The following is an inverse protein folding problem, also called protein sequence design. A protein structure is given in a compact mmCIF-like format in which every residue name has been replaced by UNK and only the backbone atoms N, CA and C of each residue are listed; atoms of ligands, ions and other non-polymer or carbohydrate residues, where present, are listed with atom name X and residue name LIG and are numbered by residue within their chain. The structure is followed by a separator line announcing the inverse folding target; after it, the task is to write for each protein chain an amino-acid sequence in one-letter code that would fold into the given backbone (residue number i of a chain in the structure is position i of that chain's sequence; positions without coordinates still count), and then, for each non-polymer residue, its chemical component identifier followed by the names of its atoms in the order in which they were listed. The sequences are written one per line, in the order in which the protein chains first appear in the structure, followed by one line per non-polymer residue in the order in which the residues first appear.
data_IF_082292066020
#
_entry.id   IF_082292066020
#
_cell.length_a   1.000
_cell.length_b   1.000
_cell.length_c   1.000
_cell.angle_alpha   90.00
_cell.angle_beta   90.00
_cell.angle_gamma   90.00
#
_symmetry.space_group_name_H-M   'P 1'
#
loop_
_entity.id
_entity.type
_entity.pdbx_description
1 polymer ?
#
# COMPACT_ATOMS: atom_id res chain seq x y z
N UNK A 1 -15.75 1.23 -25.88
CA UNK A 1 -15.76 2.08 -25.53
C UNK A 1 -14.38 2.68 -26.08
N UNK A 2 -14.07 4.00 -26.93
CA UNK A 2 -12.71 4.86 -27.57
C UNK A 2 -12.28 5.70 -26.33
N UNK A 3 -10.83 5.47 -26.22
CA UNK A 3 -10.10 6.66 -25.27
C UNK A 3 -10.37 7.77 -25.37
N UNK A 4 -10.03 9.06 -24.95
CA UNK A 4 -10.33 10.38 -25.59
C UNK A 4 -8.95 10.49 -26.47
N UNK A 5 -7.76 10.05 -26.20
CA UNK A 5 -7.46 10.21 -26.97
C UNK A 5 -7.13 9.21 -28.27
N UNK A 6 -7.98 8.40 -28.29
CA UNK A 6 -7.99 7.57 -29.87
C UNK A 6 -9.34 8.57 -30.72
N UNK A 7 -9.82 9.49 -30.30
CA UNK A 7 -11.04 10.64 -31.60
C UNK A 7 -10.00 10.56 -32.51
N UNK A 8 -10.08 10.40 -33.48
CA UNK A 8 -9.64 11.05 -34.81
C UNK A 8 -9.93 12.11 -35.16
N UNK A 9 -11.04 13.10 -33.98
CA UNK A 9 -11.64 14.55 -35.30
C UNK A 9 -10.63 15.13 -34.38
N UNK A 10 -9.46 14.81 -33.17
CA UNK A 10 -8.87 15.82 -32.49
C UNK A 10 -7.40 15.76 -33.26
N UNK A 11 -7.39 15.16 -34.38
CA UNK A 11 -5.65 15.02 -35.09
C UNK A 11 -5.45 16.21 -35.75
N UNK A 12 -4.09 16.18 -35.27
CA UNK A 12 -3.21 16.94 -35.85
C UNK A 12 -2.40 16.57 -36.85
N UNK A 13 -1.82 17.67 -37.68
CA UNK A 13 -0.82 17.00 -39.13
C UNK A 13 0.09 16.38 -38.61
N UNK A 14 0.33 15.97 -37.05
CA UNK A 14 1.45 15.25 -36.46
C UNK A 14 1.52 13.65 -35.97
N UNK A 15 0.25 13.49 -36.39
CA UNK A 15 -0.48 12.02 -35.94
C UNK A 15 0.83 11.02 -36.26
N UNK A 16 1.22 10.98 -36.93
CA UNK A 16 2.66 9.79 -37.44
C UNK A 16 3.70 10.55 -36.77
N UNK A 17 4.48 9.58 -35.68
CA UNK A 17 6.53 10.12 -35.55
C UNK A 17 6.96 8.99 -35.29
N UNK A 18 8.03 9.18 -35.58
CA UNK A 18 9.07 7.84 -35.53
C UNK A 18 9.43 8.64 -34.09
N UNK A 19 10.40 7.12 -32.51
CA UNK A 19 10.92 6.91 -31.89
C UNK A 19 12.06 5.78 -32.29
N UNK A 20 13.25 5.76 -31.56
CA UNK A 20 14.09 5.14 -31.31
C UNK A 20 13.91 3.99 -30.62
N UNK A 21 13.81 2.97 -31.06
CA UNK A 21 13.93 1.63 -30.26
C UNK A 21 14.55 1.82 -29.17
N UNK A 22 13.76 1.24 -27.64
CA UNK A 22 14.93 1.21 -26.50
C UNK A 22 15.94 0.29 -26.32
N UNK A 23 15.70 -1.01 -27.07
CA UNK A 23 16.27 -1.78 -27.45
C UNK A 23 17.53 -1.87 -28.20
N UNK A 24 17.35 -1.26 -29.53
CA UNK A 24 18.40 -1.77 -30.61
C UNK A 24 18.15 -0.37 -31.29
N UNK A 25 17.93 0.57 -31.10
CA UNK A 25 18.08 2.30 -31.33
C UNK A 25 17.30 2.88 -32.75
N UNK A 26 16.58 1.32 -33.28
CA UNK A 26 15.95 1.30 -34.91
C UNK A 26 14.65 2.44 -34.72
N UNK A 27 14.68 2.85 -35.56
CA UNK A 27 13.45 4.38 -35.69
C UNK A 27 11.94 3.06 -35.96
N UNK A 28 11.10 3.37 -34.79
CA UNK A 28 9.65 3.06 -34.94
C UNK A 28 8.53 3.97 -34.87
N UNK A 29 7.72 4.24 -36.04
CA UNK A 29 7.10 4.77 -36.42
C UNK A 29 5.72 4.31 -35.85
N UNK A 30 4.87 5.10 -35.12
CA UNK A 30 3.70 5.30 -34.19
C UNK A 30 2.56 5.98 -34.98
N UNK A 31 1.42 5.75 -34.68
CA UNK A 31 0.35 6.51 -34.68
C UNK A 31 -0.27 6.73 -33.58
N UNK A 32 -0.89 8.15 -33.92
CA UNK A 32 -1.28 8.68 -32.55
C UNK A 32 -2.33 7.90 -31.78
N UNK A 33 -2.87 7.16 -32.09
CA UNK A 33 -4.36 6.10 -31.62
C UNK A 33 -3.49 5.06 -31.41
N UNK A 34 -2.39 4.62 -31.58
CA UNK A 34 -1.96 3.77 -30.80
C UNK A 34 -1.07 3.63 -29.67
N UNK A 35 -1.93 2.38 -28.58
CA UNK A 35 -1.25 2.49 -27.36
C UNK A 35 -0.09 2.10 -27.66
N UNK A 36 0.34 0.74 -27.97
CA UNK A 36 1.90 0.03 -28.28
C UNK A 36 2.12 -0.31 -29.85
N UNK A 37 3.07 -0.72 -30.11
CA UNK A 37 3.54 -1.14 -31.04
C UNK A 37 5.06 -1.76 -31.26
N UNK A 38 5.21 -2.78 -31.85
CA UNK A 38 6.39 -3.77 -32.01
C UNK A 38 7.22 -3.05 -32.92
N UNK A 39 8.78 -3.26 -32.41
CA UNK A 39 9.77 -2.84 -33.17
C UNK A 39 9.85 -4.05 -34.04
N UNK A 40 10.19 -3.63 -35.45
CA UNK A 40 10.02 -4.50 -36.86
C UNK A 40 11.62 -4.89 -36.45
N UNK A 41 13.11 -4.48 -35.94
CA UNK A 41 13.94 -5.60 -35.80
C UNK A 41 13.77 -6.25 -35.07
N UNK A 42 13.47 -5.93 -33.83
CA UNK A 42 13.65 -6.42 -32.76
C UNK A 42 12.72 -7.50 -32.06
N UNK A 43 11.53 -6.79 -32.31
CA UNK A 43 10.25 -7.53 -31.64
C UNK A 43 10.21 -6.89 -30.55
N UNK A 44 10.73 -6.10 -29.56
CA UNK A 44 10.37 -5.54 -28.86
C UNK A 44 9.11 -4.33 -28.63
N UNK A 45 8.55 -4.69 -27.83
CA UNK A 45 7.06 -4.25 -27.65
C UNK A 45 7.09 -2.48 -26.89
N UNK A 46 6.92 -1.42 -27.42
CA UNK A 46 6.77 -0.04 -26.85
C UNK A 46 5.37 0.36 -26.96
N UNK A 47 5.40 1.39 -25.47
CA UNK A 47 3.91 1.93 -25.42
C UNK A 47 4.71 2.93 -26.52
N UNK A 48 3.63 4.13 -26.74
CA UNK A 48 3.43 5.61 -27.40
C UNK A 48 3.96 6.27 -26.41
N UNK A 49 5.09 6.65 -26.54
CA UNK A 49 5.46 8.07 -25.79
C UNK A 49 4.71 9.23 -26.24
N UNK A 50 3.61 9.34 -26.74
CA UNK A 50 3.15 10.56 -27.01
C UNK A 50 1.83 10.45 -26.24
N UNK A 51 1.28 9.56 -26.10
CA UNK A 51 0.09 9.19 -25.35
C UNK A 51 -0.05 9.26 -24.38
N UNK A 52 -0.65 10.01 -23.61
CA UNK A 52 -1.09 9.92 -22.23
C UNK A 52 -2.10 8.83 -21.69
N UNK A 53 -1.04 8.32 -20.68
CA UNK A 53 -1.29 6.75 -19.89
C UNK A 53 -2.14 7.01 -18.62
N UNK A 54 -1.82 8.27 -18.17
CA UNK A 54 -2.53 8.66 -16.77
C UNK A 54 -3.43 8.13 -16.59
N UNK A 55 -4.59 8.11 -17.40
CA UNK A 55 -5.66 7.02 -16.94
C UNK A 55 -5.52 5.62 -16.57
N UNK A 56 -4.46 4.98 -17.45
CA UNK A 56 -3.60 3.47 -17.08
C UNK A 56 -3.88 3.35 -15.43
N UNK A 57 -3.08 4.27 -14.64
CA UNK A 57 -2.60 3.89 -13.75
C UNK A 57 -3.66 4.17 -12.50
N UNK A 58 -5.15 4.59 -13.22
CA UNK A 58 -6.35 4.58 -12.26
C UNK A 58 -7.13 3.38 -12.98
N UNK A 59 -7.00 3.06 -14.10
CA UNK A 59 -8.09 2.42 -14.59
C UNK A 59 -7.91 0.70 -14.24
N UNK A 60 -8.96 0.15 -14.39
CA UNK A 60 -9.18 -1.42 -13.91
C UNK A 60 -9.18 -2.25 -15.36
N UNK A 61 -8.92 -1.65 -16.19
CA UNK A 61 -8.82 -2.12 -17.61
C UNK A 61 -8.10 -1.65 -18.58
N UNK A 62 -6.95 -1.46 -17.29
CA UNK A 62 -5.54 -0.63 -18.38
C UNK A 62 -5.16 -2.10 -19.47
N UNK A 63 -4.86 -3.31 -18.80
CA UNK A 63 -4.28 -4.62 -19.71
C UNK A 63 -5.08 -4.73 -20.80
N UNK A 64 -6.73 -4.69 -20.51
CA UNK A 64 -7.32 -5.13 -21.59
C UNK A 64 -6.94 -3.69 -22.74
N UNK A 65 -7.15 -2.48 -22.64
CA UNK A 65 -6.83 -1.39 -23.30
C UNK A 65 -5.34 -1.57 -24.16
N UNK A 66 -4.43 -1.76 -23.40
CA UNK A 66 -2.71 -1.77 -23.66
C UNK A 66 -2.38 -2.98 -23.93
N UNK A 67 -3.00 -3.93 -23.43
CA UNK A 67 -2.15 -5.40 -23.65
C UNK A 67 -1.45 -5.66 -22.38
N UNK A 68 -0.28 -5.84 -22.20
CA UNK A 68 0.98 -6.10 -21.34
C UNK A 68 1.04 -4.55 -20.90
N UNK A 69 1.12 -4.33 -19.70
CA UNK A 69 1.47 -3.17 -19.27
C UNK A 69 2.56 -3.27 -19.03
N UNK A 70 3.73 -1.92 -18.79
CA UNK A 70 4.98 -1.62 -18.87
C UNK A 70 5.29 -1.46 -17.80
N UNK A 71 6.64 -2.19 -17.13
CA UNK A 71 6.72 -2.12 -15.86
C UNK A 71 6.82 -0.70 -14.98
N UNK A 72 6.73 0.46 -15.72
CA UNK A 72 6.72 2.02 -15.13
C UNK A 72 5.30 2.50 -14.68
N UNK A 73 4.14 1.48 -15.69
CA UNK A 73 3.21 1.58 -15.39
C UNK A 73 2.82 0.30 -14.32
N UNK A 74 3.29 -0.40 -14.35
CA UNK A 74 2.47 -1.17 -13.22
C UNK A 74 3.07 -0.66 -11.86
N UNK A 75 4.60 -0.30 -11.61
CA UNK A 75 4.73 0.53 -10.54
C UNK A 75 4.27 1.80 -9.92
N UNK A 76 4.08 2.55 -10.97
CA UNK A 76 3.29 3.57 -11.06
C UNK A 76 1.45 3.61 -10.08
N UNK A 77 1.01 2.16 -11.19
CA UNK A 77 -0.41 1.59 -10.49
C UNK A 77 -0.17 1.36 -9.14
N UNK A 78 0.83 0.72 -8.60
CA UNK A 78 1.11 0.27 -7.27
C UNK A 78 1.17 1.04 -6.57
N UNK A 79 2.10 2.46 -6.66
CA UNK A 79 2.58 3.54 -5.54
C UNK A 79 1.01 4.30 -5.48
N UNK A 80 -0.09 4.70 -7.06
CA UNK A 80 -1.23 5.16 -6.13
C UNK A 80 -2.41 4.06 -5.64
N UNK A 81 -1.85 2.92 -5.68
CA UNK A 81 -2.79 1.69 -4.88
C UNK A 81 -2.81 2.08 -3.31
N UNK A 82 -2.26 2.45 -2.79
CA UNK A 82 -1.64 2.85 -1.27
C UNK A 82 -2.70 4.07 -0.99
N UNK A 83 -2.18 4.58 -2.06
CA UNK A 83 -3.14 6.67 -1.67
C UNK A 83 -4.31 5.76 -1.65
N UNK A 84 -4.87 5.26 -2.78
CA UNK A 84 -6.08 5.52 -3.27
C UNK A 84 -6.63 3.81 -1.74
N UNK A 85 -6.41 3.20 -1.43
CA UNK A 85 -6.36 2.24 -0.13
C UNK A 85 -6.78 3.12 1.69
N UNK A 86 -5.83 4.28 1.23
CA UNK A 86 -6.09 4.97 2.03
C UNK A 86 -7.45 5.83 2.34
N UNK A 87 -7.83 6.50 0.84
CA UNK A 87 -8.93 6.90 0.62
C UNK A 87 -10.30 6.31 1.40
N UNK A 88 -10.38 5.03 0.90
CA UNK A 88 -11.56 4.10 0.61
C UNK A 88 -11.58 3.62 2.12
N UNK A 89 -10.42 3.31 2.50
CA UNK A 89 -10.37 2.87 4.50
C UNK A 89 -10.74 4.64 5.28
N UNK A 90 -10.55 5.81 4.69
CA UNK A 90 -10.83 6.55 5.50
C UNK A 90 -12.43 6.68 5.38
N UNK A 91 -13.27 6.52 3.79
CA UNK A 91 -14.45 6.57 3.45
C UNK A 91 -15.11 5.22 4.34
N UNK A 92 -14.99 4.62 4.74
CA UNK A 92 -15.17 3.18 5.18
C UNK A 92 -15.72 3.89 6.87
N UNK A 93 -14.20 3.93 7.74
CA UNK A 93 -14.46 4.75 8.98
C UNK A 93 -15.35 5.73 9.25
N UNK A 94 -15.44 6.67 7.89
CA UNK A 94 -16.02 7.93 7.99
C UNK A 94 -15.49 9.07 8.90
N UNK A 95 -16.41 8.93 10.07
CA UNK A 95 -16.58 9.78 11.42
C UNK A 95 -15.55 9.25 12.45
N UNK A 96 -14.97 8.25 12.17
CA UNK A 96 -13.94 7.11 13.51
C UNK A 96 -12.48 8.01 13.28
N UNK A 97 -12.53 9.19 13.06
CA UNK A 97 -11.22 9.49 13.53
C UNK A 97 -9.61 8.95 14.25
N UNK A 98 -10.30 8.41 15.40
CA UNK A 98 -9.18 7.46 16.24
C UNK A 98 -9.06 6.29 15.57
N UNK A 99 -9.47 5.58 15.00
CA UNK A 99 -9.58 4.21 14.10
C UNK A 99 -8.71 4.91 12.27
N UNK A 100 -8.99 6.10 12.10
CA UNK A 100 -8.45 6.52 10.96
C UNK A 100 -7.02 7.09 11.32
N UNK A 101 -6.73 7.65 12.88
CA UNK A 101 -5.45 8.14 12.93
C UNK A 101 -4.80 7.08 13.03
N UNK A 102 -4.76 5.90 14.03
CA UNK A 102 -3.81 4.65 14.34
C UNK A 102 -3.94 3.72 12.91
N UNK A 103 -4.77 3.58 12.06
CA UNK A 103 -3.92 2.91 10.54
C UNK A 103 -3.69 4.22 9.75
N UNK A 104 -3.54 5.37 9.86
CA UNK A 104 -2.38 6.43 9.09
C UNK A 104 -1.53 6.50 9.61
N UNK A 105 -0.91 6.17 11.36
CA UNK A 105 0.36 6.17 12.15
C UNK A 105 1.02 4.58 11.26
N UNK A 106 -0.06 3.86 11.64
CA UNK A 106 0.72 2.24 11.46
C UNK A 106 0.64 1.99 9.85
N UNK A 107 0.54 2.70 8.91
CA UNK A 107 0.89 2.89 7.30
C UNK A 107 2.08 3.60 7.34
N UNK A 108 2.16 5.07 8.24
CA UNK A 108 3.55 5.54 8.09
C UNK A 108 4.98 5.00 8.85
N UNK A 109 4.76 3.95 9.44
CA UNK A 109 5.53 3.34 10.06
C UNK A 109 5.85 2.01 9.52
N UNK A 110 5.11 1.23 8.76
CA UNK A 110 5.23 -0.01 7.28
C UNK A 110 6.03 0.93 6.67
N UNK A 111 5.63 2.02 6.51
CA UNK A 111 6.26 2.27 4.80
C UNK A 111 7.65 2.35 5.01
N UNK A 112 8.11 2.60 6.40
CA UNK A 112 9.53 2.60 6.88
C UNK A 112 10.09 1.73 6.83
N UNK A 113 9.31 0.48 7.47
CA UNK A 113 9.99 -0.65 8.01
C UNK A 113 10.26 -1.91 6.49
N UNK A 114 9.13 -1.72 5.86
CA UNK A 114 9.06 -2.49 4.55
C UNK A 114 10.45 -1.97 3.44
N UNK A 115 10.76 -0.72 3.62
CA UNK A 115 11.66 -0.06 3.07
C UNK A 115 13.00 -0.65 3.22
N UNK A 116 13.50 -0.82 4.22
CA UNK A 116 14.71 -1.11 4.89
C UNK A 116 14.61 -2.77 4.89
N UNK A 117 13.56 -3.25 5.11
CA UNK A 117 13.50 -5.34 4.87
C UNK A 117 13.08 -5.29 3.56
N UNK A 118 13.12 -4.37 2.39
CA UNK A 118 13.09 -5.10 1.16
C UNK A 118 11.93 -5.56 0.41
N UNK A 119 10.43 -5.55 1.44
CA UNK A 119 9.52 -6.21 1.44
C UNK A 119 8.71 -5.38 0.24
N UNK A 120 7.55 -5.66 -0.36
CA UNK A 120 6.45 -5.04 -1.11
C UNK A 120 5.27 -3.97 -0.69
N UNK A 121 6.47 -2.89 -0.63
CA UNK A 121 5.95 -1.68 -0.16
C UNK A 121 3.73 -1.45 -0.30
N UNK A 122 3.87 -1.63 -1.68
CA UNK A 122 2.34 -1.93 -2.00
C UNK A 122 1.27 -2.81 -1.22
N UNK A 123 1.72 -3.88 -0.71
CA UNK A 123 1.15 -4.77 -0.01
C UNK A 123 1.15 -4.14 1.19
N UNK A 124 2.55 -4.06 2.10
CA UNK A 124 2.48 -3.61 3.59
C UNK A 124 1.72 -2.38 3.89
N UNK A 125 1.78 -1.45 3.13
CA UNK A 125 0.96 -0.17 2.76
C UNK A 125 -0.49 -0.42 2.64
N UNK A 126 -0.75 -1.19 1.90
CA UNK A 126 -2.16 -1.72 1.67
C UNK A 126 -3.05 -2.81 2.98
N UNK A 127 -2.49 -3.27 3.51
CA UNK A 127 -2.63 -3.92 4.91
C UNK A 127 -2.31 -3.03 5.99
N UNK A 128 -1.65 -2.27 6.54
CA UNK A 128 -1.72 -0.95 6.83
C UNK A 128 -2.49 -0.33 7.35
N UNK A 129 -3.12 0.39 6.38
CA UNK A 129 -4.39 0.68 6.17
C UNK A 129 -5.59 -0.36 6.42
N UNK A 130 -5.90 -1.22 6.27
CA UNK A 130 -6.79 -1.76 6.45
C UNK A 130 -6.40 -3.33 7.59
N UNK A 131 -6.20 -3.31 8.38
CA UNK A 131 -5.68 -4.56 9.03
C UNK A 131 -6.40 -4.50 10.17
N UNK A 132 -7.36 -3.07 10.63
CA UNK A 132 -8.44 -3.01 11.63
C UNK A 132 -9.62 -2.80 11.13
N UNK A 133 -9.41 -3.08 9.75
CA UNK A 133 -11.00 -2.49 9.02
C UNK A 133 -11.56 -3.87 9.39
N UNK A 134 -11.99 -4.72 9.85
CA UNK A 134 -12.80 -5.54 10.29
C UNK A 134 -13.96 -4.85 11.65
N UNK A 135 -13.45 -4.81 12.37
CA UNK A 135 -13.42 -3.78 13.95
C UNK A 135 -15.12 -3.51 13.69
N UNK A 136 -15.99 -2.78 12.90
CA UNK A 136 -16.90 -2.13 12.31
C UNK A 136 -17.94 -3.26 12.28
N UNK A 137 -17.58 -4.41 11.67
CA UNK A 137 -18.60 -5.58 11.09
C UNK A 137 -18.42 -6.40 12.57
N UNK A 138 -17.50 -6.51 13.40
CA UNK A 138 -17.03 -7.36 14.56
C UNK A 138 -18.01 -6.70 15.26
N UNK A 139 -18.01 -5.11 15.65
CA UNK A 139 -18.72 -4.40 16.36
C UNK A 139 -20.49 -4.86 16.26
N UNK A 140 -20.81 -4.78 14.83
CA UNK A 140 -22.37 -4.82 14.74
C UNK A 140 -22.56 -6.69 14.80
N UNK A 141 -21.73 -7.22 14.50
CA UNK A 141 -22.01 -8.74 14.54
C UNK A 141 -21.93 -9.34 15.72
N UNK A 142 -21.14 -9.16 16.45
CA UNK A 142 -20.48 -10.14 17.67
C UNK A 142 -20.70 -8.81 18.89
N UNK A 143 -21.16 -7.85 18.97
CA UNK A 143 -20.86 -6.48 20.08
C UNK A 143 -19.51 -6.41 20.38
N UNK A 144 -18.46 -7.07 19.85
CA UNK A 144 -16.89 -7.33 20.48
C UNK A 144 -16.23 -6.69 19.55
N UNK A 145 -14.77 -6.09 19.87
CA UNK A 145 -13.63 -5.48 19.06
C UNK A 145 -12.46 -7.08 19.72
N UNK A 146 -12.99 -7.78 20.05
CA UNK A 146 -12.03 -9.17 19.91
C UNK A 146 -11.28 -9.55 19.22
N UNK A 147 -9.94 -9.02 19.12
CA UNK A 147 -9.25 -10.14 18.14
C UNK A 147 -9.41 -11.12 16.68
N UNK A 148 -10.16 -11.98 17.29
CA UNK A 148 -10.93 -13.15 16.43
C UNK A 148 -12.08 -12.59 15.80
N UNK A 149 -12.68 -11.76 15.87
CA UNK A 149 -13.90 -11.56 15.03
C UNK A 149 -13.41 -10.42 14.03
N UNK A 150 -12.13 -8.99 14.34
CA UNK A 150 -11.79 -8.43 13.39
C UNK A 150 -11.54 -9.20 12.63
N UNK A 151 -10.46 -10.35 12.85
CA UNK A 151 -9.51 -11.35 12.10
C UNK A 151 -10.54 -11.65 10.60
N UNK A 152 -11.51 -12.24 11.43
CA UNK A 152 -12.71 -12.80 10.68
C UNK A 152 -13.38 -12.30 9.81
N UNK A 153 -13.47 -10.87 10.58
CA UNK A 153 -14.35 -9.63 9.16
C UNK A 153 -13.47 -9.01 8.32
N UNK A 154 -12.07 -8.69 9.14
CA UNK A 154 -11.82 -8.01 8.21
C UNK A 154 -11.26 -8.31 6.66
N UNK A 155 -10.82 -9.79 6.34
CA UNK A 155 -11.05 -10.03 5.21
C UNK A 155 -11.73 -9.87 3.97
N UNK A 156 -13.31 -10.14 4.32
CA UNK A 156 -13.98 -9.75 3.64
C UNK A 156 -14.11 -8.28 2.57
N UNK A 157 -14.17 -7.16 4.07
CA UNK A 157 -14.30 -5.97 4.04
C UNK A 157 -12.78 -5.64 2.78
N UNK A 158 -11.88 -5.97 2.87
CA UNK A 158 -10.39 -5.57 2.78
C UNK A 158 -10.41 -6.44 1.05
N UNK A 159 -10.72 -7.49 0.60
CA UNK A 159 -10.96 -8.26 -0.86
C UNK A 159 -12.01 -6.92 -1.54
N UNK A 160 -12.98 -6.97 -0.64
CA UNK A 160 -14.36 -5.84 -1.56
C UNK A 160 -13.16 -4.59 -1.72
N UNK A 161 -12.93 -4.00 -0.81
CA UNK A 161 -12.41 -2.53 -1.27
C UNK A 161 -10.87 -2.93 -2.25
N UNK A 162 -10.15 -3.78 -2.28
CA UNK A 162 -9.21 -3.88 -3.15
C UNK A 162 -9.14 -4.26 -4.46
N UNK A 163 -10.54 -5.19 -4.45
CA UNK A 163 -10.90 -5.31 -6.39
C UNK A 163 -12.02 -4.55 -6.55
N UNK A 164 -12.88 -3.35 -5.87
CA UNK A 164 -12.91 -2.03 -6.49
C UNK A 164 -11.94 -1.72 -6.57
N UNK A 165 -10.97 -1.56 -6.14
CA UNK A 165 -9.20 -0.57 -6.95
C UNK A 165 -8.83 -0.93 -8.15
N UNK A 166 -9.35 -2.34 -8.11
CA UNK A 166 -8.40 -2.92 -8.91
C UNK A 166 -7.07 -3.38 -8.36
N UNK A 167 -6.81 -3.93 -7.50
CA UNK A 167 -5.57 -4.90 -7.33
C UNK A 167 -5.12 -5.89 -7.87
N UNK A 168 -4.57 -6.52 -8.25
CA UNK A 168 -4.33 -7.98 -8.30
C UNK A 168 -4.64 -8.94 -7.84
N UNK A 169 -4.76 -10.20 -7.92
CA UNK A 169 -5.27 -11.05 -7.13
C UNK A 169 -4.16 -11.29 -6.39
N UNK A 170 -2.79 -11.68 -6.60
CA UNK A 170 -1.77 -11.95 -5.58
C UNK A 170 -1.64 -10.88 -4.86
N UNK A 171 -1.59 -9.90 -4.66
CA UNK A 171 -1.87 -8.48 -3.43
C UNK A 171 -3.10 -8.84 -2.83
N UNK A 172 -4.37 -8.89 -3.26
CA UNK A 172 -5.60 -9.01 -2.63
C UNK A 172 -5.13 -10.23 -1.57
N UNK A 173 -4.95 -11.82 -2.22
CA UNK A 173 -4.67 -12.77 -1.38
C UNK A 173 -3.78 -12.57 -0.16
N UNK A 174 -2.69 -12.00 -0.48
CA UNK A 174 -1.61 -11.54 0.72
C UNK A 174 -2.14 -10.03 1.35
N UNK A 175 -2.80 -9.64 1.22
CA UNK A 175 -3.55 -8.47 2.17
C UNK A 175 -4.57 -8.92 3.20
N UNK A 176 -5.17 -9.97 2.18
CA UNK A 176 -6.60 -10.38 3.00
C UNK A 176 -6.14 -11.56 4.07
N UNK A 177 -4.97 -12.25 3.68
CA UNK A 177 -3.81 -13.28 4.82
C UNK A 177 -3.69 -12.24 5.96
N UNK A 178 -2.46 -11.67 5.58
CA UNK A 178 -2.33 -10.41 6.52
C UNK A 178 -3.17 -10.31 7.40
N UNK A 179 -4.56 -9.39 6.99
CA UNK A 179 -5.27 -9.15 7.61
C UNK A 179 -6.07 -9.97 8.48
N UNK A 180 -6.25 -11.05 8.15
CA UNK A 180 -6.72 -11.86 8.77
C UNK A 180 -6.61 -12.71 10.06
N UNK A 181 -5.00 -12.51 10.09
CA UNK A 181 -4.33 -12.54 11.62
C UNK A 181 -3.05 -11.91 12.20
N UNK A 182 -3.47 -10.74 11.95
CA UNK A 182 -2.53 -9.64 12.24
C UNK A 182 -1.96 -9.48 13.77
N UNK A 183 -3.16 -10.05 14.80
CA UNK A 183 -2.37 -10.14 15.68
C UNK A 183 -1.87 -11.18 16.19
N UNK A 184 -1.86 -12.51 15.24
CA UNK A 184 -1.67 -13.88 16.13
C UNK A 184 -0.53 -14.09 15.29
N UNK A 185 0.28 -13.87 14.80
CA UNK A 185 2.21 -14.33 14.11
C UNK A 185 2.17 -15.82 13.88
N UNK A 186 2.57 -16.28 12.77
CA UNK A 186 2.95 -17.28 12.64
C UNK A 186 4.34 -17.72 12.88
N UNK A 187 4.56 -19.20 13.05
CA UNK A 187 5.94 -19.61 12.92
C UNK A 187 6.86 -18.52 12.20
N UNK A 188 6.64 -18.62 10.92
CA UNK A 188 6.95 -18.83 9.33
C UNK A 188 6.20 -16.92 9.03
N UNK A 189 6.54 -16.03 8.69
CA UNK A 189 5.87 -14.82 8.34
C UNK A 189 6.61 -14.46 7.49
N UNK A 190 5.78 -13.68 5.78
CA UNK A 190 6.25 -12.57 5.43
C UNK A 190 7.04 -11.15 5.84
N UNK A 191 7.75 -10.77 5.20
CA UNK A 191 8.47 -9.64 5.72
C UNK A 191 7.55 -8.62 5.43
N UNK A 192 6.33 -8.70 4.97
CA UNK A 192 5.21 -7.83 4.70
C UNK A 192 4.29 -7.89 5.77
N UNK A 193 3.78 -8.57 6.33
CA UNK A 193 3.20 -9.40 7.48
C UNK A 193 4.26 -8.72 9.23
N UNK A 194 5.33 -8.97 8.64
CA UNK A 194 6.40 -8.76 9.97
C UNK A 194 6.45 -7.04 10.38
N UNK A 195 6.56 -6.20 8.84
CA UNK A 195 6.60 -5.02 9.02
C UNK A 195 5.41 -4.28 9.41
N UNK A 196 4.28 -4.69 8.92
CA UNK A 196 2.52 -4.47 9.44
C UNK A 196 2.80 -4.41 11.07
N UNK A 197 2.63 -5.81 11.54
CA UNK A 197 3.15 -5.89 12.65
C UNK A 197 3.69 -5.29 13.30
N UNK A 198 4.90 -5.22 13.46
CA UNK A 198 5.74 -4.31 14.07
C UNK A 198 5.40 -2.71 14.20
N UNK A 199 4.86 -1.79 12.87
CA UNK A 199 4.35 -0.96 12.93
C UNK A 199 3.22 -0.88 13.54
N UNK A 200 2.09 -1.59 13.66
CA UNK A 200 1.42 -1.84 14.82
C UNK A 200 1.38 -1.78 16.47
N UNK A 201 2.71 -2.38 16.09
CA UNK A 201 2.99 -2.93 17.64
C UNK A 201 3.73 -1.62 18.00
N UNK A 202 4.22 -0.81 17.61
CA UNK A 202 4.97 0.92 17.78
C UNK A 202 3.50 1.77 18.19
N UNK A 203 2.41 1.57 17.35
CA UNK A 203 1.75 2.81 17.43
C UNK A 203 0.70 2.11 18.61
N UNK A 204 0.29 1.08 19.13
CA UNK A 204 0.05 0.24 20.51
C UNK A 204 0.38 0.95 21.46
N UNK A 205 2.12 0.50 21.36
CA UNK A 205 3.00 0.83 22.52
C UNK A 205 3.27 2.56 22.75
N UNK A 206 2.84 3.40 21.90
CA UNK A 206 2.77 5.22 21.85
C UNK A 206 1.39 5.17 22.48
N UNK A 207 0.46 4.46 22.20
CA UNK A 207 -1.24 4.80 22.65
C UNK A 207 -1.32 4.61 23.81
N UNK A 208 -0.83 3.38 24.53
CA UNK A 208 -0.92 3.10 25.59
C UNK A 208 0.12 3.82 27.01
N UNK A 209 1.26 4.49 26.38
CA UNK A 209 2.13 4.78 26.97
C UNK A 209 1.72 5.98 27.84
N UNK A 210 1.14 6.16 27.86
CA UNK A 210 0.82 7.22 28.76
C UNK A 210 -0.12 6.69 29.90
N UNK A 211 -0.68 5.52 29.76
CA UNK A 211 -1.70 5.19 30.40
C UNK A 211 -0.83 4.17 31.52
N UNK A 212 -0.12 3.58 30.47
CA UNK A 212 1.12 1.79 31.40
C UNK A 212 1.63 2.59 32.16
N UNK A 213 2.82 3.71 31.61
CA UNK A 213 3.80 4.40 32.43
C UNK A 213 5.59 3.49 32.85
N UNK A 214 5.47 2.87 32.03
CA UNK A 214 6.55 1.84 31.25
C UNK A 214 7.93 2.19 31.46
N UNK A 215 8.70 1.71 32.87
CA UNK A 215 10.03 2.07 32.92
C UNK A 215 10.84 1.53 31.50
N UNK A 216 11.73 2.92 30.80
CA UNK A 216 13.01 2.49 29.70
C UNK A 216 13.26 0.64 29.68
N UNK A 217 13.64 -0.23 30.91
CA UNK A 217 13.94 -1.24 30.86
C UNK A 217 12.66 -2.11 30.39
N UNK A 218 11.37 -2.40 31.04
CA UNK A 218 10.61 -3.05 30.91
C UNK A 218 10.04 -2.51 29.04
N UNK A 219 10.16 -1.60 28.50
CA UNK A 219 10.07 -1.16 27.41
C UNK A 219 11.00 -1.94 26.45
N UNK A 220 12.21 -1.79 26.91
CA UNK A 220 13.41 -2.60 26.20
C UNK A 220 13.10 -3.90 25.75
N UNK A 221 12.64 -4.65 26.86
CA UNK A 221 12.49 -6.05 26.82
C UNK A 221 11.35 -6.26 26.61
N UNK A 222 10.24 -5.38 26.17
CA UNK A 222 9.09 -5.39 25.20
C UNK A 222 9.37 -5.78 23.58
N UNK A 223 10.26 -4.47 23.39
CA UNK A 223 10.52 -4.57 21.74
C UNK A 223 11.31 -5.52 21.31
N UNK A 224 12.57 -5.97 22.56
CA UNK A 224 13.41 -7.11 22.09
C UNK A 224 12.74 -8.26 21.84
N UNK A 225 11.58 -8.37 22.91
CA UNK A 225 10.68 -10.17 22.51
C UNK A 225 9.51 -10.15 21.80
N UNK A 226 9.11 -9.01 21.54
CA UNK A 226 8.01 -8.96 20.36
C UNK A 226 8.27 -8.74 19.10
N UNK A 227 8.76 -7.79 18.50
CA UNK A 227 9.22 -7.24 17.34
C UNK A 227 9.87 -8.53 16.70
N UNK A 228 8.99 -8.30 15.36
CA UNK A 228 9.84 -9.37 14.41
C UNK A 228 10.94 -9.31 13.47
N UNK A 229 11.36 -7.96 13.09
CA UNK A 229 12.20 -7.23 12.36
C UNK A 229 13.54 -6.23 13.37
N UNK A 230 14.54 -6.18 12.58
CA UNK A 230 15.10 -5.18 13.20
C UNK A 230 15.49 -3.97 13.05
N UNK A 231 14.63 -3.76 11.95
CA UNK A 231 13.84 -2.12 11.06
C UNK A 231 13.23 -1.97 12.43
N UNK A 232 12.48 -2.63 12.99
CA UNK A 232 11.24 -2.13 13.33
C UNK A 232 11.43 -1.93 14.95
N UNK A 233 12.22 -3.20 15.27
CA UNK A 233 13.02 -2.69 16.94
C UNK A 233 13.76 -1.60 16.59
N UNK A 234 14.78 -1.06 15.91
CA UNK A 234 15.36 0.65 15.99
C UNK A 234 14.37 1.50 15.87
N UNK A 235 13.41 1.33 14.77
CA UNK A 235 12.42 2.03 14.52
C UNK A 235 11.82 2.88 16.25
N UNK A 236 11.10 1.70 16.63
CA UNK A 236 10.41 1.62 18.16
C UNK A 236 11.19 1.74 19.21
N UNK A 237 12.44 1.72 19.19
CA UNK A 237 13.21 2.63 20.25
C UNK A 237 13.41 3.79 19.54
N UNK A 238 14.01 3.98 18.19
CA UNK A 238 13.54 6.09 18.08
C UNK A 238 12.28 6.51 18.42
N UNK A 239 11.17 6.25 18.27
CA UNK A 239 10.25 6.48 18.23
C UNK A 239 9.33 6.94 19.87
N UNK A 240 9.48 5.64 20.48
CA UNK A 240 9.47 5.51 21.91
C UNK A 240 9.87 6.35 23.01
N UNK A 241 11.37 6.31 22.53
CA UNK A 241 12.36 7.15 23.78
C UNK A 241 12.47 8.72 23.57
N UNK A 242 11.88 9.24 22.42
CA UNK A 242 12.36 10.36 21.77
C UNK A 242 11.09 10.84 22.75
N UNK A 243 10.10 10.37 22.64
CA UNK A 243 8.82 11.05 23.29
C UNK A 243 8.62 11.15 24.71
N UNK A 244 9.46 10.19 25.51
CA UNK A 244 9.88 10.38 26.74
C UNK A 244 10.87 11.98 27.22
N UNK A 245 11.33 11.85 26.54
CA UNK A 245 12.38 13.02 26.06
C UNK A 245 11.91 14.71 26.27
N UNK A 246 10.76 14.97 24.93
CA UNK A 246 9.88 15.59 24.98
C UNK A 246 8.98 16.37 25.92
N UNK A 247 8.31 14.72 26.57
CA UNK A 247 7.47 14.68 27.92
C UNK A 247 8.16 14.96 29.19
N UNK A 248 9.07 15.13 29.47
CA UNK A 248 10.20 15.35 30.65
C UNK A 248 10.60 16.86 30.29
N UNK A 249 10.71 17.38 29.33
CA UNK A 249 11.19 18.59 29.25
C UNK A 249 10.47 19.87 28.98
N UNK A 250 8.81 19.22 28.45
CA UNK A 250 7.61 19.89 29.09
C UNK A 250 6.92 20.05 30.61
N UNK A 251 7.20 19.36 31.55
CA UNK A 251 6.93 19.32 32.94
C UNK A 251 8.21 19.72 34.01
N UNK A 252 9.61 20.19 33.08
CA UNK A 252 10.21 21.04 33.52
C UNK A 252 10.42 22.62 33.74
N UNK A 253 8.98 23.19 32.79
CA UNK A 253 8.56 24.73 32.61
C UNK A 253 7.45 24.67 33.55
#
# INVERSE_FOLDING_TARGET
MKCPGQDSRYWKPDAIFSVPCLVCDKPVEFFRDESTRRCKNCGHKMVNPRMDFGCAAYCKFAEQCLGELPPELVAQKKDLLKDRVAIEMKHYFKQDFKRIGHATKVARYAEQIVKEEKGDAAVAISAAYLHDIGIQEAEKKYQSTAAEYQEKEGPPVAREILSKLGASPDLIEEVCDLVGHHHHPRPEETINFKAVYDADLIVNLQENQQEANLSPDRLNALIAKNFLTESGRTLAKKILFTAEIAESAEKRI
#
